data_IF_285745892249
#
_entry.id   IF_285745892249
#
_cell.length_a   1.000
_cell.length_b   1.000
_cell.length_c   1.000
_cell.angle_alpha   90.00
_cell.angle_beta   90.00
_cell.angle_gamma   90.00
#
_symmetry.space_group_name_H-M   'P 1'
#
loop_
_entity.id
_entity.type
_entity.pdbx_description
1 polymer ?
#
# COMPACT_ATOMS: atom_id res chain seq x y z
N UNK A 1 83.41 -46.55 16.98
CA UNK A 1 83.27 -48.57 16.69
C UNK A 1 82.46 -48.88 15.46
N UNK A 2 82.18 -49.23 14.91
CA UNK A 2 81.82 -49.42 13.28
C UNK A 2 80.91 -50.15 12.63
N UNK A 3 80.01 -49.81 11.70
CA UNK A 3 79.40 -50.54 10.42
C UNK A 3 78.09 -50.57 10.96
N UNK A 4 77.24 -51.11 9.64
CA UNK A 4 77.14 -50.55 8.64
C UNK A 4 75.57 -50.75 8.10
N UNK A 5 75.04 -49.81 7.20
CA UNK A 5 74.13 -50.63 5.78
C UNK A 5 72.53 -50.90 6.54
N UNK A 6 71.93 -50.84 5.40
CA UNK A 6 71.10 -49.74 4.39
C UNK A 6 69.79 -50.39 4.02
N UNK A 7 69.24 -49.75 2.76
CA UNK A 7 67.93 -50.14 2.28
C UNK A 7 66.61 -49.38 2.84
N UNK A 8 66.30 -48.15 1.92
CA UNK A 8 65.34 -48.19 0.62
C UNK A 8 64.20 -48.69 0.79
N UNK A 9 63.12 -47.91 0.68
CA UNK A 9 61.63 -48.05 0.48
C UNK A 9 61.24 -46.34 -0.08
N UNK A 10 61.34 -46.04 -1.36
CA UNK A 10 60.51 -44.90 -2.05
C UNK A 10 59.17 -45.18 -2.06
N UNK A 11 58.27 -44.38 -1.02
CA UNK A 11 56.93 -43.75 -1.07
C UNK A 11 56.91 -42.70 -1.86
N UNK A 12 56.78 -42.85 -3.53
CA UNK A 12 56.10 -41.59 -3.96
C UNK A 12 54.65 -41.11 -3.71
N UNK A 13 54.90 -40.54 -2.65
CA UNK A 13 53.53 -39.74 -2.55
C UNK A 13 53.07 -38.49 -4.24
N UNK A 14 51.99 -38.89 -4.65
CA UNK A 14 51.54 -37.73 -5.70
C UNK A 14 52.15 -36.46 -5.60
N UNK A 15 52.40 -35.91 -6.41
CA UNK A 15 52.72 -34.52 -6.07
C UNK A 15 51.01 -33.90 -6.35
N UNK A 16 50.63 -33.17 -5.41
CA UNK A 16 49.79 -32.55 -5.22
C UNK A 16 49.67 -31.33 -6.17
N UNK A 17 48.81 -31.44 -6.99
CA UNK A 17 48.03 -30.41 -8.20
C UNK A 17 47.70 -29.11 -7.20
N UNK A 18 48.55 -27.83 -7.88
CA UNK A 18 48.25 -26.80 -7.07
C UNK A 18 46.76 -26.61 -6.80
N UNK A 19 45.91 -26.01 -5.80
CA UNK A 19 44.89 -25.75 -5.96
C UNK A 19 44.45 -24.94 -6.94
N UNK A 20 44.73 -24.12 -7.22
CA UNK A 20 44.78 -23.27 -8.87
C UNK A 20 44.08 -24.09 -10.19
N UNK A 21 44.56 -25.35 -9.85
CA UNK A 21 44.04 -26.07 -10.92
C UNK A 21 43.00 -26.69 -11.06
N UNK A 22 42.59 -27.68 -9.73
CA UNK A 22 41.26 -28.19 -9.39
C UNK A 22 39.83 -26.95 -9.12
N UNK A 23 40.33 -25.72 -9.15
CA UNK A 23 39.06 -24.73 -9.31
C UNK A 23 39.05 -24.41 -10.69
N UNK A 24 40.08 -24.61 -11.49
CA UNK A 24 39.67 -24.14 -12.97
C UNK A 24 38.98 -25.47 -13.62
N UNK A 25 39.20 -26.99 -13.59
CA UNK A 25 38.23 -27.86 -13.88
C UNK A 25 36.83 -27.77 -13.25
N UNK A 26 36.38 -27.82 -12.42
CA UNK A 26 34.99 -27.45 -11.66
C UNK A 26 34.51 -25.99 -12.13
N UNK A 27 34.86 -25.21 -12.64
CA UNK A 27 34.15 -24.54 -13.50
C UNK A 27 34.10 -24.53 -14.62
N UNK A 28 34.70 -25.57 -15.59
CA UNK A 28 34.90 -25.71 -16.62
C UNK A 28 33.18 -27.01 -16.28
N UNK A 29 33.44 -27.96 -15.62
CA UNK A 29 32.38 -28.86 -15.49
C UNK A 29 31.07 -28.21 -15.14
N UNK A 30 30.85 -27.31 -14.27
CA UNK A 30 29.42 -26.02 -14.15
C UNK A 30 29.29 -25.86 -15.38
N UNK A 31 29.97 -25.60 -16.55
CA UNK A 31 29.60 -24.71 -17.91
C UNK A 31 28.93 -25.99 -18.81
N UNK A 32 29.15 -27.00 -19.05
CA UNK A 32 29.11 -28.18 -19.58
C UNK A 32 27.37 -28.75 -19.47
N UNK A 33 26.86 -28.26 -18.17
CA UNK A 33 25.77 -29.08 -18.05
C UNK A 33 24.84 -28.46 -18.30
N UNK A 34 24.14 -26.67 -19.10
CA UNK A 34 23.25 -26.00 -18.99
C UNK A 34 22.45 -25.77 -18.06
N UNK A 35 22.86 -25.71 -16.82
CA UNK A 35 22.54 -25.81 -15.55
C UNK A 35 23.39 -24.30 -14.65
N UNK A 36 23.21 -23.65 -15.28
CA UNK A 36 23.84 -22.10 -14.71
C UNK A 36 22.35 -21.92 -14.25
N UNK A 37 22.58 -22.35 -12.52
CA UNK A 37 21.85 -21.74 -11.76
C UNK A 37 21.32 -20.72 -11.84
N UNK A 38 20.39 -20.06 -12.45
CA UNK A 38 19.86 -18.69 -12.20
C UNK A 38 20.00 -18.35 -10.93
N UNK A 39 21.01 -17.76 -10.26
CA UNK A 39 21.16 -16.99 -9.62
C UNK A 39 20.36 -15.86 -9.67
N UNK A 40 19.43 -15.51 -9.40
CA UNK A 40 18.52 -14.18 -9.90
C UNK A 40 19.80 -12.99 -9.04
N UNK A 41 20.19 -12.14 -10.26
CA UNK A 41 21.01 -11.09 -9.45
C UNK A 41 20.64 -10.61 -8.53
N UNK A 42 21.00 -9.83 -7.26
CA UNK A 42 20.91 -9.28 -6.20
C UNK A 42 19.99 -8.59 -6.41
N UNK A 43 19.59 -7.34 -7.69
CA UNK A 43 18.78 -7.07 -7.65
C UNK A 43 16.95 -7.94 -7.73
N UNK A 44 17.16 -8.96 -8.35
CA UNK A 44 15.76 -9.43 -8.95
C UNK A 44 15.65 -10.08 -7.58
N UNK A 45 16.72 -10.65 -6.63
CA UNK A 45 16.30 -11.33 -5.33
C UNK A 45 15.46 -10.10 -4.26
N UNK A 46 16.29 -9.14 -4.25
CA UNK A 46 15.52 -7.67 -3.68
C UNK A 46 13.97 -7.46 -3.80
N UNK A 47 13.34 -7.33 -5.70
CA UNK A 47 12.63 -7.29 -5.96
C UNK A 47 11.54 -8.25 -5.37
N UNK A 48 11.96 -9.57 -5.30
CA UNK A 48 11.36 -10.90 -5.08
C UNK A 48 11.10 -10.55 -4.34
N UNK A 49 11.65 -10.21 -2.55
CA UNK A 49 11.31 -10.60 -1.40
C UNK A 49 10.59 -9.14 -0.89
N UNK A 50 10.68 -7.93 -1.66
CA UNK A 50 9.95 -6.77 -1.53
C UNK A 50 8.11 -7.22 -1.82
N UNK A 51 8.17 -8.24 -2.86
CA UNK A 51 6.77 -8.37 -3.19
C UNK A 51 5.92 -9.35 -2.20
N UNK A 52 7.22 -10.44 -1.54
CA UNK A 52 6.78 -11.36 -0.97
C UNK A 52 6.32 -10.70 0.77
N UNK A 53 6.93 -9.54 1.00
CA UNK A 53 6.69 -9.05 2.11
C UNK A 53 5.20 -8.21 2.11
N UNK A 54 4.73 -7.38 0.94
CA UNK A 54 3.68 -6.74 0.47
C UNK A 54 2.17 -7.66 0.39
N UNK A 55 2.70 -9.25 -0.27
CA UNK A 55 1.49 -10.54 -0.03
C UNK A 55 1.17 -10.64 1.13
N UNK A 56 2.31 -11.14 2.24
CA UNK A 56 2.13 -11.17 3.60
C UNK A 56 1.75 -10.41 4.17
N UNK A 57 1.84 -8.93 4.36
CA UNK A 57 1.44 -7.32 5.10
C UNK A 57 -0.67 -7.65 4.41
N UNK A 58 -0.71 -7.88 2.83
CA UNK A 58 -2.38 -7.76 2.62
C UNK A 58 -2.77 -8.90 2.95
N UNK A 59 -2.12 -9.88 3.19
CA UNK A 59 -2.69 -11.82 3.98
C UNK A 59 -3.07 -10.83 5.26
N UNK A 60 -2.14 -11.14 5.95
CA UNK A 60 -1.69 -10.56 7.51
C UNK A 60 -3.65 -9.55 8.07
N UNK A 61 -3.42 -8.50 7.24
CA UNK A 61 -4.34 -7.52 7.26
C UNK A 61 -5.76 -7.98 7.23
N UNK A 62 -6.10 -8.66 5.60
CA UNK A 62 -7.08 -9.66 5.61
C UNK A 62 -7.56 -10.33 6.69
N UNK A 63 -6.50 -11.56 7.73
CA UNK A 63 -7.09 -12.44 8.70
C UNK A 63 -7.57 -11.38 10.02
N UNK A 64 -6.67 -10.34 10.12
CA UNK A 64 -7.29 -9.51 10.93
C UNK A 64 -8.79 -8.71 11.27
N UNK A 65 -8.75 -8.85 9.78
CA UNK A 65 -10.25 -8.00 9.25
C UNK A 65 -11.32 -9.00 9.76
N UNK A 66 -10.76 -10.77 9.03
CA UNK A 66 -12.17 -11.53 9.11
C UNK A 66 -11.84 -11.30 11.21
N UNK A 67 -10.54 -11.42 11.58
CA UNK A 67 -11.29 -11.59 13.24
C UNK A 67 -11.96 -10.08 13.96
N UNK A 68 -11.82 -9.34 13.24
CA UNK A 68 -12.60 -7.92 13.37
C UNK A 68 -13.75 -8.22 13.17
N UNK A 69 -14.30 -9.20 12.37
CA UNK A 69 -15.93 -9.19 11.81
C UNK A 69 -16.13 -10.26 12.74
N UNK A 70 -14.92 -11.43 13.13
CA UNK A 70 -15.96 -12.46 13.91
C UNK A 70 -16.02 -11.91 15.43
N UNK A 71 -15.64 -11.48 15.89
CA UNK A 71 -15.55 -11.02 17.32
C UNK A 71 -16.66 -9.52 17.68
N UNK A 72 -16.28 -8.70 16.45
CA UNK A 72 -17.03 -7.79 16.80
C UNK A 72 -18.28 -7.15 15.51
N UNK A 73 -18.00 -6.70 14.25
CA UNK A 73 -19.00 -6.48 13.79
C UNK A 73 -20.25 -7.24 13.25
N UNK A 74 -20.13 -9.09 12.75
CA UNK A 74 -21.12 -9.57 12.86
C UNK A 74 -22.13 -9.83 13.98
N UNK A 75 -22.00 -8.96 15.53
CA UNK A 75 -22.74 -8.78 16.54
C UNK A 75 -23.28 -7.66 16.07
N UNK A 76 -23.36 -7.02 15.30
CA UNK A 76 -24.24 -5.53 15.18
C UNK A 76 -25.45 -5.61 14.11
N UNK A 77 -25.85 -4.68 14.10
CA UNK A 77 -27.45 -4.18 12.93
C UNK A 77 -25.99 -3.77 11.13
N UNK A 78 -25.19 -3.26 11.90
CA UNK A 78 -24.42 -2.45 10.71
C UNK A 78 -23.00 -3.01 10.42
N UNK A 79 -23.06 -4.38 10.14
CA UNK A 79 -21.88 -5.57 10.39
C UNK A 79 -20.87 -4.51 9.71
N UNK A 80 -21.61 -4.39 8.06
CA UNK A 80 -20.24 -3.95 7.21
C UNK A 80 -19.53 -2.62 7.12
N UNK A 81 -20.50 -1.72 7.42
CA UNK A 81 -20.43 -0.45 8.29
C UNK A 81 -19.36 -0.42 9.44
N UNK A 82 -19.88 -0.96 10.76
CA UNK A 82 -18.85 -1.11 11.66
C UNK A 82 -17.57 -1.58 11.08
N UNK A 83 -17.44 -3.02 10.55
CA UNK A 83 -15.98 -3.19 9.69
C UNK A 83 -15.05 -2.32 9.48
N UNK A 84 -15.74 -1.24 8.72
CA UNK A 84 -15.26 -0.48 7.69
C UNK A 84 -14.63 0.59 8.30
N UNK A 85 -15.29 1.01 9.35
CA UNK A 85 -15.20 2.15 10.42
C UNK A 85 -13.95 2.07 11.12
N UNK A 86 -13.80 0.24 11.72
CA UNK A 86 -12.62 0.11 12.46
C UNK A 86 -11.39 0.16 11.66
N UNK A 87 -11.12 -0.11 10.44
CA UNK A 87 -10.30 0.04 9.40
C UNK A 87 -9.62 1.17 9.09
N UNK A 88 -11.12 2.03 8.90
CA UNK A 88 -10.60 3.67 8.57
C UNK A 88 -9.33 3.80 9.61
N UNK A 89 -10.48 3.94 11.04
CA UNK A 89 -9.80 4.08 11.88
C UNK A 89 -8.11 3.69 12.26
N UNK A 90 -7.76 2.72 12.23
CA UNK A 90 -6.54 1.84 11.69
C UNK A 90 -5.66 2.62 10.36
N UNK A 91 -6.11 2.67 9.29
CA UNK A 91 -5.77 3.50 8.59
C UNK A 91 -5.04 5.11 9.00
N UNK A 92 -5.99 5.67 10.09
CA UNK A 92 -6.05 7.15 10.04
C UNK A 92 -4.66 6.79 10.93
N UNK A 93 -4.69 6.15 12.18
CA UNK A 93 -3.74 6.08 12.76
C UNK A 93 -2.15 5.87 12.57
N UNK A 94 -1.71 4.90 11.48
CA UNK A 94 -0.98 4.11 11.27
C UNK A 94 -0.39 5.08 10.04
N UNK A 95 -1.18 6.14 9.83
CA UNK A 95 -0.75 6.94 8.28
C UNK A 95 -0.77 8.72 8.72
N UNK A 96 -0.70 8.92 10.15
CA UNK A 96 -0.51 9.97 10.91
C UNK A 96 0.90 10.28 10.89
N UNK A 97 2.18 9.94 11.43
CA UNK A 97 3.32 10.33 11.28
C UNK A 97 4.04 10.54 9.37
N UNK A 98 3.32 10.26 9.14
CA UNK A 98 3.60 10.37 7.18
C UNK A 98 2.87 11.49 6.94
N UNK A 99 1.61 11.70 6.95
CA UNK A 99 0.57 12.67 6.88
C UNK A 99 1.42 14.19 7.37
N UNK A 100 1.48 14.04 8.41
CA UNK A 100 2.49 15.36 9.23
C UNK A 100 3.35 15.43 8.46
N UNK A 101 4.73 14.85 8.02
CA UNK A 101 5.24 15.03 7.50
C UNK A 101 5.09 15.48 5.65
N UNK A 102 4.21 14.80 5.17
CA UNK A 102 3.95 15.24 3.70
C UNK A 102 3.56 16.84 3.95
N UNK A 103 2.43 16.84 5.12
CA UNK A 103 1.90 18.34 4.91
C UNK A 103 2.92 19.75 5.15
N UNK A 104 4.28 19.16 6.21
CA UNK A 104 5.08 20.46 6.70
C UNK A 104 6.78 20.11 5.64
N UNK A 105 6.40 19.62 4.77
CA UNK A 105 7.18 19.32 3.58
C UNK A 105 6.69 18.86 2.46
N UNK A 106 5.82 19.58 1.77
CA UNK A 106 5.61 19.02 0.86
C UNK A 106 6.25 18.81 -0.57
N UNK A 107 7.68 19.52 -0.76
CA UNK A 107 8.80 19.42 -1.91
C UNK A 107 9.19 18.16 -1.51
N UNK A 108 9.29 17.27 -0.43
CA UNK A 108 9.98 16.59 0.09
C UNK A 108 9.44 15.21 0.13
N UNK A 109 7.42 15.85 -0.11
CA UNK A 109 6.17 14.57 0.01
C UNK A 109 6.87 12.96 -1.01
N UNK A 110 7.16 13.39 -1.83
CA UNK A 110 7.77 12.24 -2.78
C UNK A 110 8.73 11.63 -2.44
N UNK A 111 9.54 12.03 -1.58
CA UNK A 111 11.37 11.63 -1.02
C UNK A 111 11.65 10.96 -0.07
N UNK A 112 12.58 10.39 0.59
CA UNK A 112 12.23 9.72 2.10
C UNK A 112 12.40 8.22 1.81
N UNK A 113 12.49 7.52 3.26
CA UNK A 113 12.44 6.06 2.96
C UNK A 113 10.87 5.60 2.70
N UNK A 114 11.15 4.64 2.43
CA UNK A 114 9.50 3.75 1.97
C UNK A 114 8.81 3.87 3.20
N UNK A 115 7.45 3.84 2.35
CA UNK A 115 6.49 4.60 3.66
C UNK A 115 5.69 3.17 4.23
N UNK A 116 5.48 3.27 5.26
CA UNK A 116 4.77 2.32 6.42
C UNK A 116 3.54 2.29 5.06
N UNK A 117 3.28 0.75 4.70
CA UNK A 117 2.76 -0.04 3.73
C UNK A 117 1.19 -0.42 4.76
N UNK A 118 1.44 -0.10 6.11
CA UNK A 118 0.14 -0.95 7.05
C UNK A 118 -1.22 -0.10 6.30
N UNK A 119 -1.46 0.96 5.84
CA UNK A 119 -2.42 1.51 5.59
C UNK A 119 -3.04 0.68 4.57
N UNK A 120 -2.41 1.05 3.51
CA UNK A 120 -1.97 -0.03 1.92
C UNK A 120 -2.95 -1.11 2.35
N UNK A 121 -2.16 -2.16 3.33
CA UNK A 121 -2.79 -3.30 3.45
C UNK A 121 -4.32 -3.48 3.81
N UNK A 122 -4.38 -2.76 5.10
CA UNK A 122 -5.61 -2.02 5.61
C UNK A 122 -6.78 -2.34 4.28
N UNK A 123 -6.62 -1.26 3.53
CA UNK A 123 -7.08 -0.84 2.58
C UNK A 123 -7.54 -1.47 1.58
N UNK A 124 -6.49 -2.07 0.76
CA UNK A 124 -6.49 -3.94 0.09
C UNK A 124 -7.09 -5.04 0.83
N UNK A 125 -7.38 -4.89 1.80
CA UNK A 125 -7.50 -6.26 2.99
C UNK A 125 -9.39 -5.67 3.16
N UNK A 126 -9.73 -4.31 3.35
CA UNK A 126 -11.13 -4.07 3.16
C UNK A 126 -12.00 -4.30 2.15
N UNK A 127 -11.35 -3.50 0.82
CA UNK A 127 -12.14 -3.39 -0.41
C UNK A 127 -12.11 -5.31 -0.99
N UNK A 128 -11.18 -5.93 -0.67
CA UNK A 128 -11.24 -7.16 -1.03
C UNK A 128 -12.18 -8.11 -0.18
N UNK A 129 -12.24 -8.09 1.13
CA UNK A 129 -13.70 -8.81 1.80
C UNK A 129 -14.91 -7.35 1.43
N UNK A 130 -14.72 -7.17 1.02
CA UNK A 130 -16.50 -6.44 0.51
C UNK A 130 -16.52 -6.79 -0.80
N UNK A 131 -15.23 -7.57 -1.36
CA UNK A 131 -16.10 -8.03 -2.93
C UNK A 131 -16.58 -9.47 -2.18
N UNK A 132 -15.68 -10.32 -1.76
CA UNK A 132 -15.49 -11.45 -0.70
C UNK A 132 -17.03 -12.23 0.27
N UNK A 133 -17.08 -11.25 0.83
CA UNK A 133 -17.92 -10.97 1.93
C UNK A 133 -19.30 -11.46 1.95
N UNK A 134 -19.79 -11.25 1.00
CA UNK A 134 -21.07 -11.39 0.60
C UNK A 134 -21.98 -10.48 0.57
N UNK A 135 -21.09 -9.29 0.59
CA UNK A 135 -22.25 -7.81 0.51
C UNK A 135 -22.54 -7.44 -0.81
N UNK A 136 -23.55 -7.00 -1.27
CA UNK A 136 -24.33 -6.18 -2.15
C UNK A 136 -23.83 -4.98 -2.92
N UNK A 137 -22.87 -5.43 -4.17
CA UNK A 137 -21.87 -4.39 -4.70
C UNK A 137 -23.50 -3.43 -5.48
N UNK A 138 -22.67 -2.55 -5.77
CA UNK A 138 -23.60 -1.80 -7.15
C UNK A 138 -22.66 -1.46 -7.50
N UNK A 139 -22.82 -0.78 -8.87
CA UNK A 139 -22.04 -0.30 -10.05
C UNK A 139 -21.06 0.49 -10.11
N UNK A 140 -21.32 1.68 -8.73
CA UNK A 140 -20.05 2.33 -8.65
C UNK A 140 -19.25 1.91 -8.04
N UNK A 141 -19.47 0.62 -6.73
CA UNK A 141 -18.58 -0.31 -5.79
C UNK A 141 -17.60 -0.66 -7.30
N UNK A 142 -18.35 -1.76 -8.41
CA UNK A 142 -17.39 -2.20 -9.22
C UNK A 142 -16.93 -1.16 -10.05
N UNK A 143 -16.95 -0.10 -10.05
CA UNK A 143 -15.95 1.40 -10.71
C UNK A 143 -14.80 1.39 -9.80
N UNK A 144 -15.17 1.71 -8.49
CA UNK A 144 -14.92 2.32 -7.21
C UNK A 144 -13.24 1.09 -7.24
N UNK A 145 -13.19 -0.22 -7.04
CA UNK A 145 -12.68 -1.14 -6.99
C UNK A 145 -11.55 -1.91 -7.79
N UNK A 146 -12.61 -1.41 -9.24
CA UNK A 146 -11.46 -1.78 -10.39
C UNK A 146 -10.73 -0.21 -10.83
N UNK A 147 -11.02 0.60 -10.65
CA UNK A 147 -10.33 1.75 -10.75
C UNK A 147 -9.37 2.69 -9.82
N UNK A 148 -9.90 2.90 -8.42
CA UNK A 148 -9.41 3.29 -7.71
C UNK A 148 -8.84 2.10 -6.53
N UNK A 149 -9.14 0.92 -6.30
CA UNK A 149 -8.50 0.45 -5.43
C UNK A 149 -7.26 -0.84 -6.14
N UNK A 150 -7.36 -1.10 -7.61
CA UNK A 150 -6.80 -2.23 -8.31
C UNK A 150 -5.47 -1.14 -9.12
N UNK A 151 -5.80 0.09 -9.82
CA UNK A 151 -4.59 0.91 -10.35
C UNK A 151 -4.11 1.82 -9.67
N UNK A 152 -4.78 2.94 -8.63
CA UNK A 152 -4.01 3.46 -7.44
C UNK A 152 -3.66 2.68 -6.49
N UNK A 153 -4.27 1.65 -5.95
CA UNK A 153 -3.34 0.48 -4.86
C UNK A 153 -2.34 -0.19 -5.44
N UNK A 154 -2.07 -0.62 -6.72
CA UNK A 154 -0.98 -1.11 -7.20
C UNK A 154 -0.09 0.07 -7.53
N UNK A 155 -0.27 1.26 -8.12
CA UNK A 155 0.99 2.10 -8.22
C UNK A 155 1.57 2.39 -6.43
N UNK A 156 0.55 2.39 -5.73
CA UNK A 156 1.37 2.66 -3.93
C UNK A 156 2.31 1.35 -3.91
N UNK A 157 2.06 0.07 -4.64
CA UNK A 157 3.23 -0.94 -4.12
C UNK A 157 3.99 -0.63 -5.16
N UNK A 158 3.91 -0.12 -6.44
CA UNK A 158 4.85 -0.39 -7.70
C UNK A 158 5.73 1.17 -7.42
N UNK A 159 5.56 2.11 -6.74
CA UNK A 159 6.60 3.20 -6.06
C UNK A 159 7.21 2.99 -4.72
N UNK A 160 7.73 1.85 -4.41
CA UNK A 160 8.16 2.12 -3.34
C UNK A 160 8.92 2.86 -2.48
N UNK A 161 9.69 3.89 -3.00
CA UNK A 161 10.36 5.13 -2.66
C UNK A 161 9.43 6.53 -2.80
N UNK A 162 8.32 6.41 -2.92
CA UNK A 162 7.14 7.29 -2.55
C UNK A 162 7.11 8.38 -1.80
N UNK A 163 7.58 7.98 -0.72
CA UNK A 163 7.69 8.62 0.72
C UNK A 163 6.20 8.88 1.21
N UNK A 164 6.02 9.80 2.33
CA UNK A 164 5.25 9.89 2.87
C UNK A 164 3.59 10.37 2.40
N UNK A 165 4.13 11.15 0.91
CA UNK A 165 2.60 11.37 0.29
C UNK A 165 2.03 9.96 0.21
N UNK A 166 1.99 8.53 0.48
CA UNK A 166 1.31 7.66 -0.09
C UNK A 166 -0.04 7.14 1.02
N UNK A 167 1.18 7.77 2.19
CA UNK A 167 -0.14 8.00 3.61
C UNK A 167 -0.75 9.23 3.90
N UNK A 168 -0.62 10.46 3.43
CA UNK A 168 -1.16 11.22 2.53
C UNK A 168 -2.48 11.31 2.12
N UNK A 169 -2.13 10.21 1.01
CA UNK A 169 -3.38 9.94 -0.22
C UNK A 169 -4.82 8.93 0.83
N UNK A 170 -3.96 7.88 0.85
CA UNK A 170 -4.86 6.97 2.31
C UNK A 170 -5.71 7.47 3.40
N UNK A 171 -4.83 8.85 4.34
CA UNK A 171 -5.62 9.52 5.25
C UNK A 171 -6.93 9.96 4.44
N UNK A 172 -6.72 10.68 3.79
CA UNK A 172 -7.49 11.30 2.98
C UNK A 172 -8.55 10.78 2.39
N UNK A 173 -8.39 10.16 1.34
CA UNK A 173 -9.46 9.04 0.54
C UNK A 173 -9.86 7.69 0.73
N UNK A 174 -9.17 7.39 2.45
CA UNK A 174 -9.73 6.29 2.91
C UNK A 174 -10.20 6.30 4.65
N UNK A 175 -9.42 6.48 5.05
CA UNK A 175 -8.93 6.90 6.59
C UNK A 175 -10.29 7.80 6.80
N UNK A 176 -9.65 9.27 7.79
CA UNK A 176 -10.46 9.50 8.24
C UNK A 176 -12.07 10.49 7.91
N UNK A 177 -12.06 10.86 6.79
CA UNK A 177 -13.57 10.99 5.72
C UNK A 177 -14.26 10.03 6.22
N UNK A 178 -14.05 8.45 5.60
CA UNK A 178 -14.68 7.28 5.19
C UNK A 178 -14.67 6.58 6.93
N UNK A 179 -14.08 7.01 7.69
CA UNK A 179 -14.00 6.32 8.57
C UNK A 179 -15.72 7.16 9.48
N UNK A 180 -15.54 8.54 9.38
CA UNK A 180 -16.64 9.37 10.26
C UNK A 180 -17.88 8.67 9.31
N UNK A 181 -17.85 9.00 7.84
CA UNK A 181 -18.76 8.39 7.15
C UNK A 181 -19.55 7.03 7.44
N UNK A 182 -18.61 5.88 7.54
CA UNK A 182 -19.33 4.57 7.89
C UNK A 182 -19.21 4.68 9.47
N UNK A 183 -18.94 5.42 10.13
CA UNK A 183 -19.11 5.38 11.96
C UNK A 183 -20.48 6.16 11.90
N UNK A 184 -20.74 7.32 10.87
CA UNK A 184 -22.39 7.68 11.17
C UNK A 184 -23.52 6.95 11.03
N UNK A 185 -23.14 5.99 9.75
CA UNK A 185 -23.79 4.98 9.27
C UNK A 185 -24.61 3.71 10.33
N UNK A 186 -23.32 3.55 10.68
CA UNK A 186 -23.63 2.39 12.17
C UNK A 186 -24.24 3.46 13.55
N UNK A 187 -24.90 4.47 13.55
CA UNK A 187 -25.15 5.44 14.66
C UNK A 187 -26.97 5.69 13.70
N UNK A 188 -26.66 5.66 12.50
CA UNK A 188 -28.02 5.43 11.93
C UNK A 188 -29.08 4.28 11.85
N UNK A 189 -28.29 2.57 11.78
CA UNK A 189 -28.42 2.01 11.64
C UNK A 189 -28.85 1.70 13.15
N UNK A 190 -28.57 1.99 14.41
CA UNK A 190 -28.65 1.72 15.73
C UNK A 190 -29.69 2.90 16.36
N UNK A 191 -30.22 3.66 15.14
CA UNK A 191 -31.19 5.11 15.46
C UNK A 191 -30.83 5.88 16.55
N UNK A 192 -29.47 6.27 16.43
CA UNK A 192 -29.10 7.07 17.28
C UNK A 192 -28.47 8.58 16.73
N UNK A 193 -28.52 8.37 15.13
CA UNK A 193 -28.65 9.35 14.63
C UNK A 193 -29.74 9.21 13.32
N UNK A 194 -30.08 10.33 13.08
CA UNK A 194 -31.12 10.51 11.78
C UNK A 194 -30.01 10.01 10.46
N UNK A 195 -31.50 9.74 9.36
CA UNK A 195 -30.38 9.56 8.04
C UNK A 195 -30.49 11.12 7.63
N UNK A 196 -31.03 12.22 7.92
CA UNK A 196 -31.00 13.83 7.24
C UNK A 196 -29.82 14.30 7.68
N UNK A 197 -29.55 13.70 9.42
CA UNK A 197 -28.08 14.00 9.75
C UNK A 197 -27.04 13.75 9.48
N UNK A 198 -27.29 12.43 8.98
CA UNK A 198 -25.83 11.81 8.73
C UNK A 198 -25.98 12.61 7.12
N UNK A 199 -26.35 12.48 6.51
CA UNK A 199 -26.10 13.10 4.67
C UNK A 199 -25.44 14.50 5.01
N UNK A 200 -25.93 15.29 6.21
CA UNK A 200 -25.98 16.63 6.33
C UNK A 200 -24.56 16.83 6.23
N UNK A 201 -23.87 15.62 7.51
CA UNK A 201 -22.19 15.83 7.55
C UNK A 201 -21.54 15.33 6.79
N UNK A 202 -22.01 14.21 5.97
CA UNK A 202 -21.28 13.51 5.00
C UNK A 202 -21.00 14.35 4.10
N UNK A 203 -22.00 15.56 3.38
CA UNK A 203 -21.60 16.23 2.95
C UNK A 203 -20.38 17.11 3.35
N UNK A 204 -20.74 17.71 4.60
CA UNK A 204 -19.47 18.82 5.37
C UNK A 204 -18.35 17.95 4.95
N UNK A 205 -17.99 16.77 5.36
CA UNK A 205 -16.65 15.99 5.41
C UNK A 205 -16.50 15.59 3.71
N UNK A 206 -17.43 15.83 2.97
CA UNK A 206 -16.51 15.76 1.19
C UNK A 206 -16.32 17.06 1.30
N UNK A 207 -16.81 17.80 1.51
CA UNK A 207 -16.37 19.52 0.85
C UNK A 207 -15.78 19.98 1.97
N UNK A 208 -15.15 19.54 2.99
CA UNK A 208 -14.31 20.45 3.90
C UNK A 208 -13.55 19.86 4.29
N UNK A 209 -13.19 18.38 4.12
CA UNK A 209 -12.19 17.63 4.86
C UNK A 209 -11.63 16.52 3.41
N UNK A 210 -12.61 15.64 2.77
CA UNK A 210 -11.87 15.18 2.21
C UNK A 210 -11.35 15.75 0.19
N UNK A 211 -12.36 16.44 0.11
CA UNK A 211 -12.12 17.35 -1.09
C UNK A 211 -10.59 17.85 -0.83
N UNK A 212 -10.13 19.10 0.08
CA UNK A 212 -9.20 20.06 -0.18
C UNK A 212 -8.33 18.83 0.38
N UNK A 213 -8.08 17.66 1.05
CA UNK A 213 -6.86 17.08 1.61
C UNK A 213 -6.61 16.47 -0.07
N UNK A 214 -7.26 15.68 -0.82
CA UNK A 214 -6.86 15.31 -2.15
C UNK A 214 -6.57 16.07 -3.14
N UNK A 215 -6.88 17.55 -2.75
CA UNK A 215 -6.92 18.30 -3.48
C UNK A 215 -4.99 19.08 -2.47
N UNK A 216 -4.81 18.73 -2.06
CA UNK A 216 -3.65 18.93 -1.13
C UNK A 216 -2.50 18.04 -1.33
N UNK A 217 -2.88 15.92 -1.97
CA UNK A 217 -2.30 15.25 -1.99
C UNK A 217 -1.53 15.63 -3.66
N UNK A 218 -2.57 16.29 -4.83
CA UNK A 218 -2.46 16.14 -5.78
C UNK A 218 -1.31 17.26 -6.13
N UNK A 219 -1.50 18.78 -5.35
CA UNK A 219 -0.57 19.89 -5.03
C UNK A 219 0.74 19.13 -4.66
N UNK A 220 0.88 18.19 -3.29
CA UNK A 220 2.29 18.11 -3.23
C UNK A 220 2.90 17.16 -4.31
N UNK A 221 2.22 16.54 -4.97
CA UNK A 221 2.94 15.92 -6.21
C UNK A 221 3.29 16.46 -7.39
N UNK A 222 2.66 17.65 -7.57
CA UNK A 222 2.79 18.64 -8.41
C UNK A 222 4.29 19.29 -8.13
N UNK A 223 4.54 19.60 -7.14
CA UNK A 223 5.38 20.51 -6.48
C UNK A 223 6.94 19.85 -6.37
N UNK A 224 6.60 18.06 -5.88
CA UNK A 224 7.40 17.47 -6.03
C UNK A 224 8.08 17.02 -7.21
N UNK A 225 7.37 16.80 -8.04
CA UNK A 225 7.62 16.74 -9.85
C UNK A 225 8.50 18.21 -10.18
N UNK A 226 8.16 18.83 -9.77
CA UNK A 226 8.91 20.57 -10.35
C UNK A 226 9.72 21.04 -9.59
N UNK A 227 9.59 20.64 -7.95
CA UNK A 227 10.95 21.43 -7.32
C UNK A 227 11.47 20.56 -6.58
N UNK A 228 10.85 19.30 -6.44
CA UNK A 228 11.34 18.22 -5.80
C UNK A 228 12.41 17.83 -6.06
N UNK A 229 13.19 17.11 -5.56
CA UNK A 229 14.33 15.99 -5.58
C UNK A 229 14.52 15.25 -7.14
N UNK A 230 15.19 15.50 -7.92
CA UNK A 230 15.21 14.77 -9.15
C UNK A 230 15.35 13.09 -9.24
N UNK A 231 15.35 12.47 -8.43
CA UNK A 231 15.77 11.22 -8.54
C UNK A 231 14.26 10.29 -7.45
N UNK A 232 12.96 11.15 -7.25
CA UNK A 232 12.11 11.14 -6.62
C UNK A 232 11.33 9.92 -7.58
N UNK A 233 10.65 8.82 -7.53
CA UNK A 233 9.70 8.28 -8.27
C UNK A 233 8.36 9.31 -9.02
N UNK A 234 8.20 10.17 -8.38
CA UNK A 234 7.34 11.85 -8.95
C UNK A 234 8.19 12.59 -9.99
N UNK A 235 9.62 13.03 -9.60
CA UNK A 235 10.09 13.87 -10.82
C UNK A 235 10.77 12.52 -11.71
N UNK A 236 10.81 11.17 -11.52
CA UNK A 236 11.50 10.71 -12.47
C UNK A 236 10.19 9.82 -13.59
N UNK A 237 9.10 9.92 -13.19
CA UNK A 237 7.49 9.48 -14.10
C UNK A 237 6.65 10.52 -14.09
N UNK A 238 7.12 11.93 -14.63
CA UNK A 238 6.11 13.14 -14.45
C UNK A 238 4.67 13.01 -15.15
N UNK A 239 4.88 11.41 -16.10
CA UNK A 239 3.24 11.52 -16.79
C UNK A 239 2.67 10.71 -15.99
N UNK A 240 3.20 9.76 -15.04
CA UNK A 240 2.31 8.57 -14.18
C UNK A 240 1.85 9.58 -12.77
N UNK A 241 3.04 10.61 -12.71
CA UNK A 241 2.40 10.98 -11.33
C UNK A 241 1.49 12.24 -11.75
N UNK A 242 1.46 12.99 -12.83
CA UNK A 242 0.12 13.74 -13.07
C UNK A 242 -1.34 12.98 -13.72
N UNK A 243 -0.84 11.76 -14.05
CA UNK A 243 -2.12 10.74 -14.33
C UNK A 243 -3.06 10.27 -12.68
N UNK A 244 -1.99 9.84 -11.84
CA UNK A 244 -2.41 9.63 -10.39
C UNK A 244 -3.05 11.20 -9.76
N UNK A 245 -2.38 12.48 -10.18
CA UNK A 245 -2.49 13.53 -9.48
C UNK A 245 -3.94 13.93 -10.08
N UNK A 246 -4.47 13.76 -10.88
CA UNK A 246 -5.57 13.88 -11.67
C UNK A 246 -6.46 12.96 -11.09
N UNK A 247 -6.46 11.51 -11.37
CA UNK A 247 -7.66 10.72 -10.67
C UNK A 247 -7.73 10.84 -9.29
N UNK A 248 -6.79 10.89 -7.84
CA UNK A 248 -7.14 11.46 -6.87
C UNK A 248 -7.78 12.92 -7.25
N UNK A 249 -7.50 13.84 -7.74
CA UNK A 249 -8.23 14.80 -7.36
C UNK A 249 -9.89 14.68 -8.38
N UNK A 250 -9.68 13.87 -9.21
CA UNK A 250 -11.13 13.81 -9.84
C UNK A 250 -11.85 12.95 -8.73
N UNK A 251 -11.23 11.71 -8.49
CA UNK A 251 -12.04 11.22 -7.17
C UNK A 251 -12.61 11.64 -5.66
N UNK A 252 -11.88 13.08 -5.53
CA UNK A 252 -12.23 13.91 -4.42
C UNK A 252 -13.51 15.06 -5.14
N UNK A 253 -13.31 14.99 -6.44
CA UNK A 253 -14.50 15.98 -6.50
C UNK A 253 -15.90 15.22 -6.92
N UNK A 254 -15.61 14.13 -7.72
CA UNK A 254 -16.78 12.82 -7.90
C UNK A 254 -17.68 12.76 -6.64
N UNK A 255 -16.87 12.10 -5.91
CA UNK A 255 -17.73 12.12 -4.35
C UNK A 255 -18.03 12.80 -3.96
N UNK A 256 -17.33 14.74 -3.67
CA UNK A 256 -18.00 15.39 -3.36
C UNK A 256 -19.44 15.68 -3.75
N UNK A 257 -19.13 15.99 -5.26
CA UNK A 257 -20.78 16.15 -5.66
C UNK A 257 -22.15 15.10 -5.51
N UNK A 258 -21.01 14.19 -5.57
CA UNK A 258 -22.07 13.05 -5.57
C UNK A 258 -23.06 13.33 -4.15
N UNK A 259 -22.03 13.15 -2.93
CA UNK A 259 -22.45 13.23 -1.61
C UNK A 259 -23.55 14.71 -1.18
N UNK A 260 -23.13 15.73 -2.03
CA UNK A 260 -23.97 17.11 -1.80
C UNK A 260 -25.36 16.90 -2.72
N UNK A 261 -25.10 16.48 -3.90
CA UNK A 261 -26.59 16.47 -4.73
C UNK A 261 -27.30 15.51 -3.94
N UNK A 262 -27.04 14.49 -3.55
CA UNK A 262 -27.80 13.63 -2.79
C UNK A 262 -28.39 13.70 -1.54
N UNK A 263 -27.44 14.84 -0.76
CA UNK A 263 -27.93 15.82 0.99
C UNK A 263 -28.75 16.72 -0.35
N UNK A 264 -28.79 17.48 -0.88
CA UNK A 264 -29.30 18.37 -1.97
C UNK A 264 -31.32 17.95 -2.15
N UNK A 265 -30.72 16.81 -1.93
CA UNK A 265 -32.34 15.92 -2.82
C UNK A 265 -33.17 15.73 -1.40
N UNK A 266 -32.44 15.20 -0.35
CA UNK A 266 -32.86 14.51 0.66
C UNK A 266 -33.25 15.01 1.90
N UNK A 267 -32.49 16.35 1.98
CA UNK A 267 -32.59 17.13 3.46
C UNK A 267 -33.43 18.47 3.17
N UNK A 268 -34.24 18.22 4.15
CA UNK A 268 -35.38 19.57 3.53
C UNK A 268 -34.92 20.85 4.00
N UNK A 269 -34.18 20.87 5.04
CA UNK A 269 -33.36 22.47 5.83
C UNK A 269 -31.85 22.42 5.51
N UNK A 270 -31.00 22.36 4.77
CA UNK A 270 -29.53 22.62 4.49
C UNK A 270 -28.82 23.40 5.12
N UNK A 271 -29.95 24.65 5.73
CA UNK A 271 -28.59 25.75 6.15
C UNK A 271 -28.88 25.51 7.90
N UNK A 272 -28.01 25.41 8.31
CA UNK A 272 -27.76 25.87 9.91
C UNK A 272 -25.88 25.89 9.77
#
# INVERSE_FOLDING_TARGET
>A
GPFPLALSSHCLLPSARPRSAQLGEMAVVLNATGLTHDYLSPLAMKETFGQYRHAVGCVAAFLALIVLDVVIARNTKARWMALHTLANAAVCLFSWPEVSRAAEDPLNSCSGPAPTYVPAYIICAVHFYHLVGGFKLTLDDWVHHCVFVTYIGAACFAFEESGPLVNLIAFFMCGLPGGLDYMMLVLVKHGVLTSQTEKSWNSRINVWLRSPGLLLAAYCMFVATRSGPTHTPCAQHPIKTAINAMLIFSNAQYYMQKVTGNTYRKVQAFNS
#
